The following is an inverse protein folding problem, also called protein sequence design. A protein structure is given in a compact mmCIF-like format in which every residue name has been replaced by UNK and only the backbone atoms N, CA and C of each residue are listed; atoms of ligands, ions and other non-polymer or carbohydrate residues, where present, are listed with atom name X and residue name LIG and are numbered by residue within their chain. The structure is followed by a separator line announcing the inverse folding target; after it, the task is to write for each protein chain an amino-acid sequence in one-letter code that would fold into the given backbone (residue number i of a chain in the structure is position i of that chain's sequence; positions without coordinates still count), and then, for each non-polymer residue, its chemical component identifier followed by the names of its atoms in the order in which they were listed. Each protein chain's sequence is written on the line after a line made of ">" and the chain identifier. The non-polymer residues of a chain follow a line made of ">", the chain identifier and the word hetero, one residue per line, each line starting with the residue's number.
data_IF_018296574234
#
_entry.id   IF_018296574234
#
_cell.length_a   1.000
_cell.length_b   1.000
_cell.length_c   1.000
_cell.angle_alpha   90.00
_cell.angle_beta   90.00
_cell.angle_gamma   90.00
#
_symmetry.space_group_name_H-M   'P 1'
#
loop_
_entity.id
_entity.type
_entity.pdbx_description
1 polymer ?
#
# COMPACT_ATOMS: atom_id res chain seq x y z
N UNK A 1 -4.71 3.68 13.80
CA UNK A 1 -2.98 3.48 14.22
C UNK A 1 -2.66 2.73 13.17
N UNK A 2 -3.12 3.11 11.81
CA UNK A 2 -3.35 2.03 10.74
C UNK A 2 -1.62 1.36 9.85
N UNK A 3 -0.77 1.30 9.71
CA UNK A 3 0.40 0.69 9.46
C UNK A 3 -0.12 0.42 7.95
N UNK A 4 0.32 0.56 7.50
CA UNK A 4 0.37 -0.28 5.68
C UNK A 4 -0.37 -2.26 6.21
N UNK A 5 0.59 -2.20 7.34
CA UNK A 5 0.56 -4.20 7.90
C UNK A 5 -0.83 -4.09 8.02
N UNK A 6 -1.40 -2.83 9.19
CA UNK A 6 -2.48 -3.39 9.81
C UNK A 6 -3.96 -2.52 8.37
N UNK A 7 -3.40 -1.83 7.92
CA UNK A 7 -4.33 -1.56 6.70
C UNK A 7 -4.57 -3.02 6.12
N UNK A 8 -3.78 -3.95 5.63
CA UNK A 8 -3.85 -5.50 5.29
C UNK A 8 -4.44 -6.67 6.16
N UNK A 9 -4.24 -6.09 7.40
CA UNK A 9 -5.09 -6.80 8.36
C UNK A 9 -6.49 -6.47 8.23
N UNK A 10 -6.83 -5.65 8.18
CA UNK A 10 -8.37 -4.77 8.05
C UNK A 10 -9.13 -5.47 6.83
N UNK A 11 -8.07 -4.96 6.07
CA UNK A 11 -8.78 -5.46 4.47
C UNK A 11 -8.77 -7.04 4.99
N UNK A 12 -8.36 -8.04 4.94
CA UNK A 12 -8.06 -9.64 5.58
C UNK A 12 -9.47 -9.47 6.34
N UNK A 13 -9.67 -9.05 7.16
CA UNK A 13 -10.47 -9.30 8.55
C UNK A 13 -11.92 -8.57 8.44
N UNK A 14 -11.96 -7.62 8.00
CA UNK A 14 -13.60 -6.87 7.77
C UNK A 14 -13.99 -7.19 6.90
N UNK A 15 -13.54 -8.17 5.99
CA UNK A 15 -13.60 -8.50 4.91
C UNK A 15 -14.25 -10.20 4.84
N UNK A 16 -14.28 -10.98 6.15
CA UNK A 16 -14.35 -11.85 6.53
C UNK A 16 -13.17 -13.02 5.78
N UNK A 17 -12.30 -12.24 5.06
CA UNK A 17 -11.19 -13.29 4.70
C UNK A 17 -10.29 -13.90 5.88
N UNK A 18 -9.97 -13.79 7.16
CA UNK A 18 -8.94 -14.12 7.74
C UNK A 18 -8.76 -15.89 8.04
N UNK A 19 -9.85 -16.57 7.55
CA UNK A 19 -9.24 -18.01 7.41
C UNK A 19 -9.08 -18.23 5.62
N UNK A 20 -8.87 -17.33 4.92
CA UNK A 20 -8.63 -17.50 3.60
C UNK A 20 -7.25 -17.86 3.36
N UNK A 21 -6.22 -17.17 4.01
CA UNK A 21 -4.83 -16.84 4.07
C UNK A 21 -3.83 -18.24 4.77
N UNK A 22 -3.07 -18.83 3.96
CA UNK A 22 -1.97 -19.33 5.08
C UNK A 22 -1.12 -18.27 5.86
N UNK A 23 -0.51 -19.24 6.90
CA UNK A 23 0.34 -18.20 8.24
C UNK A 23 1.84 -17.53 6.88
N UNK A 24 1.83 -18.48 5.70
CA UNK A 24 2.64 -18.20 5.16
C UNK A 24 2.83 -17.19 4.56
N UNK A 25 0.97 -17.10 3.37
CA UNK A 25 1.28 -16.09 2.98
C UNK A 25 0.83 -14.51 4.19
N UNK A 26 0.36 -14.38 5.06
CA UNK A 26 0.30 -13.56 6.23
C UNK A 26 2.27 -13.41 6.77
N UNK A 27 2.67 -14.10 6.45
CA UNK A 27 4.28 -14.06 6.44
C UNK A 27 4.98 -13.26 5.76
N UNK A 28 4.78 -13.67 4.24
CA UNK A 28 4.48 -12.88 3.09
C UNK A 28 4.23 -11.33 3.18
N UNK A 29 2.99 -11.12 3.17
CA UNK A 29 2.63 -9.79 3.15
C UNK A 29 2.85 -9.31 4.42
N UNK A 30 3.08 -9.57 5.59
CA UNK A 30 4.39 -9.34 6.75
C UNK A 30 4.98 -7.97 6.28
N UNK A 31 6.18 -9.64 5.77
CA UNK A 31 7.22 -9.04 5.60
C UNK A 31 7.23 -7.68 4.02
N UNK A 32 6.22 -7.74 3.22
CA UNK A 32 6.00 -6.74 2.39
C UNK A 32 6.04 -5.49 3.13
N UNK A 33 4.97 -5.64 3.57
CA UNK A 33 4.40 -3.98 4.04
C UNK A 33 5.01 -3.04 5.21
N UNK A 34 6.57 -3.88 5.50
CA UNK A 34 7.06 -3.54 6.19
C UNK A 34 8.38 -3.38 5.83
N UNK A 35 8.36 -3.63 4.58
CA UNK A 35 9.94 -3.24 3.57
C UNK A 35 9.68 -2.54 1.96
N UNK A 36 8.21 -2.29 1.73
CA UNK A 36 8.21 -1.81 0.75
C UNK A 36 8.74 -0.11 0.35
N UNK A 37 8.78 0.27 1.73
CA UNK A 37 9.13 1.56 1.30
C UNK A 37 10.75 1.67 1.84
N UNK A 38 11.50 0.70 2.34
CA UNK A 38 12.94 0.76 2.71
C UNK A 38 14.17 1.70 1.82
N UNK A 39 13.53 1.66 0.49
CA UNK A 39 14.37 2.61 -0.30
C UNK A 39 14.38 4.32 -0.50
N UNK A 40 13.72 4.53 0.27
CA UNK A 40 13.42 6.03 0.56
C UNK A 40 14.44 6.01 1.79
N UNK A 41 15.10 5.14 2.45
CA UNK A 41 16.08 5.78 3.52
C UNK A 41 17.78 5.12 3.18
N UNK A 42 17.35 4.96 1.71
CA UNK A 42 18.26 4.58 0.64
C UNK A 42 19.00 5.63 -0.37
N UNK A 43 18.30 6.80 -0.85
CA UNK A 43 18.11 7.63 -2.23
C UNK A 43 19.75 8.00 -2.37
N UNK A 44 20.90 8.30 -1.19
CA UNK A 44 22.10 8.24 -1.88
C UNK A 44 22.65 6.89 -2.42
N UNK A 45 22.25 5.58 -1.85
CA UNK A 45 23.09 4.35 -1.68
C UNK A 45 22.39 3.90 -2.92
N UNK A 46 21.77 4.13 -3.73
CA UNK A 46 20.85 3.60 -4.85
C UNK A 46 21.24 3.75 -6.45
N UNK A 47 21.26 3.07 -7.35
CA UNK A 47 21.72 3.68 -8.29
C UNK A 47 20.75 4.52 -9.07
N UNK A 48 21.30 5.19 -9.96
CA UNK A 48 20.17 6.17 -10.53
C UNK A 48 19.16 5.84 -11.50
N UNK A 49 18.24 6.49 -11.29
CA UNK A 49 16.57 5.79 -12.24
C UNK A 49 16.30 4.41 -11.34
N UNK A 50 16.63 3.79 -10.38
CA UNK A 50 15.67 2.67 -9.69
C UNK A 50 14.55 3.52 -9.74
N UNK A 51 13.72 2.50 -10.10
CA UNK A 51 11.90 2.64 -9.37
C UNK A 51 11.92 2.47 -7.82
N UNK A 52 11.15 3.39 -7.24
CA UNK A 52 11.04 3.26 -5.70
C UNK A 52 9.82 1.68 -5.87
N UNK A 53 10.31 1.00 -4.81
CA UNK A 53 9.94 -0.90 -4.35
C UNK A 53 10.73 -1.28 -4.79
N UNK A 54 11.39 -1.75 -6.08
CA UNK A 54 12.54 -2.33 -7.09
C UNK A 54 13.79 -2.16 -6.05
N UNK A 55 14.00 -0.98 -5.82
CA UNK A 55 15.21 -0.81 -4.75
C UNK A 55 15.33 -1.74 -3.32
N UNK A 56 14.04 -1.72 -2.63
CA UNK A 56 13.52 -2.28 -1.23
C UNK A 56 13.82 -3.79 -1.68
N UNK A 57 12.76 -4.44 -2.76
CA UNK A 57 13.39 -5.47 -3.04
C UNK A 57 15.04 -5.78 -3.42
N UNK A 58 15.20 -5.76 -3.64
CA UNK A 58 16.86 -5.86 -3.77
C UNK A 58 17.76 -5.49 -3.12
N UNK A 59 17.18 -4.98 -1.91
CA UNK A 59 17.60 -5.06 -0.17
C UNK A 59 17.15 -6.13 0.54
N UNK A 60 16.33 -6.58 0.29
CA UNK A 60 15.63 -7.93 1.25
C UNK A 60 16.24 -8.63 0.15
N UNK A 61 16.97 -9.31 -0.59
CA UNK A 61 17.64 -9.95 -1.56
C UNK A 61 18.84 -10.33 -0.55
N UNK A 62 19.62 -9.04 -1.26
CA UNK A 62 21.28 -8.75 -0.64
C UNK A 62 21.10 -9.18 0.99
N UNK A 63 20.27 -9.24 2.03
CA UNK A 63 20.01 -9.22 3.35
C UNK A 63 18.89 -10.53 3.83
N UNK A 64 18.75 -11.41 2.57
CA UNK A 64 17.88 -12.61 3.29
C UNK A 64 17.64 -12.90 4.48
N UNK A 65 19.32 -13.21 4.62
CA UNK A 65 19.19 -14.14 6.01
C UNK A 65 19.32 -13.33 7.50
N UNK A 66 19.16 -12.03 7.53
CA UNK A 66 19.10 -11.45 8.49
C UNK A 66 17.72 -11.10 8.93
N UNK A 67 16.82 -11.67 8.02
CA UNK A 67 14.69 -11.87 7.91
C UNK A 67 14.56 -13.10 8.15
N UNK A 68 15.78 -13.61 8.64
CA UNK A 68 14.90 -15.50 8.88
C UNK A 68 14.48 -16.30 8.13
N UNK A 69 14.16 -15.49 6.58
CA UNK A 69 13.45 -16.25 5.63
C UNK A 69 14.15 -16.61 4.41
N UNK A 70 13.96 -17.87 3.76
CA UNK A 70 14.27 -18.31 2.79
C UNK A 70 14.56 -17.41 1.13
N UNK A 71 15.41 -18.14 0.74
CA UNK A 71 15.67 -17.12 -0.65
C UNK A 71 14.38 -16.85 -1.68
N UNK A 72 13.75 -18.21 -1.65
CA UNK A 72 12.77 -18.36 -2.53
C UNK A 72 11.39 -17.53 -1.92
N UNK A 73 11.04 -17.21 -0.35
CA UNK A 73 10.37 -16.52 0.23
C UNK A 73 10.71 -15.37 -0.26
N UNK A 74 11.67 -14.54 -0.13
CA UNK A 74 12.09 -13.40 -0.21
C UNK A 74 12.28 -12.89 -1.88
N UNK A 75 12.40 -14.09 -2.74
CA UNK A 75 11.82 -13.16 -4.46
C UNK A 75 10.45 -13.03 -4.37
N UNK A 76 9.63 -14.06 -3.42
CA UNK A 76 8.08 -13.33 -3.62
C UNK A 76 7.78 -11.99 -3.29
N UNK A 77 7.95 -11.96 -1.93
CA UNK A 77 8.36 -10.61 -1.52
C UNK A 77 8.81 -9.31 -1.99
N UNK A 78 9.94 -9.35 -2.96
CA UNK A 78 10.25 -8.42 -4.03
C UNK A 78 9.57 -8.36 -5.25
N UNK A 79 9.03 -9.43 -5.74
CA UNK A 79 7.77 -9.27 -6.52
C UNK A 79 6.90 -8.59 -5.80
N UNK A 80 6.20 -8.87 -4.87
CA UNK A 80 4.96 -8.14 -4.62
C UNK A 80 5.57 -6.75 -4.16
N UNK A 81 6.30 -5.72 -3.62
CA UNK A 81 6.88 -4.57 -3.56
C UNK A 81 7.18 -4.55 -4.94
N UNK A 82 7.41 -4.64 -5.66
CA UNK A 82 8.17 -4.15 -6.83
C UNK A 82 7.10 -3.50 -8.02
N UNK A 83 5.97 -3.78 -7.56
CA UNK A 83 4.90 -3.14 -8.20
C UNK A 83 4.30 -1.96 -7.83
N UNK A 84 4.20 -2.23 -5.96
CA UNK A 84 3.46 -1.50 -5.02
C UNK A 84 3.30 0.57 -5.53
N UNK A 85 4.44 0.86 -5.99
CA UNK A 85 5.09 2.14 -6.21
C UNK A 85 4.83 3.05 -8.03
N UNK A 86 4.00 1.51 -8.64
CA UNK A 86 3.78 1.66 -10.01
C UNK A 86 2.93 2.53 -10.49
N UNK A 87 2.86 3.44 -11.42
CA UNK A 87 1.70 3.98 -11.72
C UNK A 87 0.43 3.24 -12.63
N UNK A 88 -0.52 3.49 -12.46
CA UNK A 88 -1.52 2.55 -12.52
C UNK A 88 -1.24 1.81 -13.62
N UNK A 89 -0.91 2.31 -14.92
CA UNK A 89 -0.75 1.30 -16.14
C UNK A 89 0.25 0.45 -16.10
N UNK A 90 1.80 0.93 -15.43
CA UNK A 90 2.63 0.04 -15.28
C UNK A 90 2.28 -0.77 -14.24
N UNK A 91 1.76 -0.66 -13.04
CA UNK A 91 0.98 -1.64 -12.25
C UNK A 91 0.10 -2.70 -13.15
N UNK A 92 -0.32 -2.57 -13.75
CA UNK A 92 -1.40 -3.38 -14.07
C UNK A 92 -0.55 -4.30 -15.13
N UNK A 93 0.32 -3.86 -16.49
CA UNK A 93 1.19 -4.10 -16.92
C UNK A 93 2.36 -5.46 -16.42
N UNK A 94 3.06 -5.01 -15.36
CA UNK A 94 3.76 -5.71 -14.64
C UNK A 94 3.62 -7.06 -13.70
N UNK A 95 1.99 -6.27 -13.19
CA UNK A 95 0.76 -7.28 -12.31
C UNK A 95 0.51 -8.68 -13.18
N UNK A 96 0.89 -8.46 -14.51
CA UNK A 96 0.18 -9.55 -15.65
C UNK A 96 1.38 -10.58 -15.63
N UNK A 97 2.63 -10.24 -15.49
CA UNK A 97 3.57 -10.81 -15.52
C UNK A 97 4.29 -11.67 -14.17
N UNK A 98 3.69 -11.19 -13.40
CA UNK A 98 3.59 -11.52 -12.22
C UNK A 98 2.79 -12.49 -12.14
N UNK A 99 3.41 -14.40 -11.59
CA UNK A 99 2.14 -15.13 -11.39
C UNK A 99 1.38 -15.46 -10.37
N UNK A 100 0.12 -16.40 -11.19
CA UNK A 100 -1.34 -16.19 -9.80
C UNK A 100 -0.75 -16.71 -9.02
N UNK A 101 -0.33 -17.69 -8.54
CA UNK A 101 0.48 -18.57 -7.57
C UNK A 101 2.07 -19.16 -7.79
N UNK A 102 2.69 -18.83 -6.22
CA UNK A 102 4.34 -18.93 -7.07
C UNK A 102 4.39 -20.04 -6.02
N UNK A 103 4.85 -21.91 -6.66
CA UNK A 103 4.96 -22.75 -5.89
C UNK A 103 6.67 -22.46 -4.75
N UNK A 104 6.17 -22.47 -3.58
CA UNK A 104 7.51 -23.03 -2.33
C UNK A 104 7.64 -24.01 -1.97
N UNK A 105 8.19 -24.46 -1.25
CA UNK A 105 8.64 -25.79 -0.43
C UNK A 105 7.40 -25.94 0.59
N UNK A 106 7.35 -25.19 1.34
CA UNK A 106 5.98 -25.06 2.33
C UNK A 106 4.63 -24.49 1.68
N UNK A 107 4.34 -24.51 0.27
CA UNK A 107 3.13 -24.77 -0.19
C UNK A 107 3.03 -23.52 -1.05
N UNK A 108 1.29 -23.40 -2.25
CA UNK A 108 1.77 -21.98 -3.08
C UNK A 108 1.52 -20.99 -2.16
N UNK A 109 1.91 -19.66 -2.66
CA UNK A 109 1.52 -18.34 -2.24
C UNK A 109 0.91 -17.85 -3.18
N UNK A 110 -0.14 -17.36 -2.76
CA UNK A 110 -1.07 -16.36 -3.95
C UNK A 110 -0.72 -14.91 -4.51
N UNK A 111 0.58 -14.99 -5.02
CA UNK A 111 1.71 -13.83 -5.21
C UNK A 111 0.93 -12.39 -5.67
N UNK A 112 -0.02 -13.05 -6.59
CA UNK A 112 -0.65 -11.78 -7.39
C UNK A 112 -1.79 -10.96 -6.54
N UNK A 113 -2.54 -12.19 -5.86
CA UNK A 113 -3.62 -11.06 -4.75
C UNK A 113 -2.93 -10.39 -3.97
N UNK A 114 -1.67 -11.09 -3.21
CA UNK A 114 -0.93 -10.57 -2.17
C UNK A 114 -0.40 -8.86 -2.59
N UNK A 115 0.09 -9.00 -4.01
CA UNK A 115 0.92 -7.85 -5.29
C UNK A 115 -0.71 -6.30 -4.68
N UNK A 116 -1.55 -7.30 -4.96
CA UNK A 116 -2.99 -6.45 -5.55
C UNK A 116 -2.89 -5.89 -3.72
N UNK A 117 -3.57 -6.91 -2.79
CA UNK A 117 -3.92 -6.32 -1.32
C UNK A 117 -2.21 -5.04 -1.14
N UNK A 118 -1.39 -5.29 -1.22
CA UNK A 118 -0.37 -4.44 -0.70
C UNK A 118 -0.34 -2.79 -1.73
N UNK A 119 -0.78 -2.85 -2.81
CA UNK A 119 -1.07 -1.84 -3.19
C UNK A 119 -2.23 -0.84 -2.92
N UNK A 120 -3.07 -1.72 -2.36
CA UNK A 120 -4.64 -1.31 -2.36
C UNK A 120 -4.26 -0.87 -0.63
N UNK A 121 -3.72 -1.00 -0.26
CA UNK A 121 -3.20 -0.71 1.85
C UNK A 121 -2.80 0.12 1.49
N UNK A 122 -1.39 0.81 0.50
CA UNK A 122 -0.97 1.48 0.29
C UNK A 122 -1.57 2.63 -0.11
N UNK A 123 -2.65 2.63 -0.93
CA UNK A 123 -3.27 4.11 -1.57
C UNK A 123 -4.28 4.21 -0.31
N UNK A 124 -4.39 3.05 0.76
CA UNK A 124 -5.82 3.65 2.05
C UNK A 124 -4.72 3.95 2.74
N UNK A 125 -3.37 4.93 2.58
CA UNK A 125 -2.13 4.67 3.74
C UNK A 125 -2.37 5.92 3.60
N UNK A 126 -3.71 6.54 4.68
CA UNK A 126 -3.78 8.31 4.78
C UNK A 126 -3.58 8.99 5.98
N UNK A 127 -3.14 8.00 6.81
CA UNK A 127 -2.70 8.49 8.28
C UNK A 127 -1.73 9.03 8.12
N UNK A 128 -1.17 10.18 8.42
CA UNK A 128 0.35 11.16 8.91
C UNK A 128 0.29 11.48 10.61
N UNK A 129 -0.63 10.58 11.59
CA UNK A 129 -0.49 11.20 12.64
C UNK A 129 0.92 10.34 13.70
N UNK A 130 1.53 9.79 12.88
CA UNK A 130 2.94 9.15 13.06
C UNK A 130 3.81 10.49 12.78
N UNK A 131 4.25 11.08 12.14
CA UNK A 131 4.75 12.20 11.86
C UNK A 131 4.95 13.70 12.72
N UNK A 132 5.49 13.54 13.98
CA UNK A 132 5.38 14.38 14.63
C UNK A 132 5.64 15.72 14.16
N UNK A 133 4.44 16.53 14.01
CA UNK A 133 4.38 17.79 13.14
C UNK A 133 6.00 18.68 13.18
N UNK A 134 6.66 18.35 14.71
CA UNK A 134 8.18 18.75 14.85
C UNK A 134 9.37 18.14 13.64
N UNK A 135 8.69 17.00 13.21
CA UNK A 135 9.94 16.96 12.14
C UNK A 135 9.51 17.47 10.94
N UNK A 136 8.89 17.41 10.63
CA UNK A 136 8.26 17.79 9.33
C UNK A 136 8.65 19.54 9.24
N UNK A 137 9.21 19.70 7.82
CA UNK A 137 9.57 21.09 7.26
C UNK A 137 8.58 21.05 6.13
N UNK A 138 7.28 21.52 6.55
CA UNK A 138 6.45 21.95 5.54
C UNK A 138 6.55 23.25 4.55
N UNK A 139 7.79 23.99 4.95
CA UNK A 139 8.36 25.22 4.19
C UNK A 139 9.22 24.98 3.38
N UNK A 140 9.69 22.95 3.52
CA UNK A 140 10.59 22.86 2.31
C UNK A 140 9.64 22.30 1.62
N UNK A 141 8.47 21.33 1.79
CA UNK A 141 7.60 20.34 0.73
C UNK A 141 7.30 21.30 -0.35
N UNK A 142 7.20 21.18 -1.49
CA UNK A 142 6.71 21.87 -2.52
C UNK A 142 5.02 21.11 -2.45
N UNK A 143 4.58 22.14 -3.66
CA UNK A 143 3.03 22.39 -3.72
C UNK A 143 2.34 20.67 -3.29
N UNK A 144 2.60 19.91 -4.51
CA UNK A 144 1.76 18.60 -4.23
C UNK A 144 2.08 17.89 -2.84
N UNK A 145 3.42 17.54 -2.52
CA UNK A 145 3.53 17.36 -1.18
C UNK A 145 2.86 17.91 -0.02
N UNK A 146 2.82 19.25 0.04
CA UNK A 146 2.32 19.99 0.72
C UNK A 146 0.51 19.57 0.78
N UNK A 147 -0.28 19.61 -0.06
CA UNK A 147 -1.57 19.10 -0.59
C UNK A 147 -1.58 17.76 0.30
N UNK A 148 -0.82 16.86 0.02
CA UNK A 148 -0.44 15.69 0.16
C UNK A 148 -0.35 15.20 1.72
N UNK A 149 0.25 16.10 2.86
CA UNK A 149 0.69 16.19 4.42
C UNK A 149 -0.36 16.44 4.28
N UNK A 150 -1.48 17.86 4.31
CA UNK A 150 -2.58 18.39 4.11
C UNK A 150 -3.90 17.17 4.90
N UNK A 151 -3.53 16.63 3.08
CA UNK A 151 -4.96 15.91 3.23
C UNK A 151 -5.07 14.43 4.37
N UNK A 152 -4.26 13.94 4.81
CA UNK A 152 -3.75 13.31 5.55
C UNK A 152 -3.86 13.38 6.95
N UNK A 153 -3.67 14.45 6.91
CA UNK A 153 -4.10 15.21 8.64
C UNK A 153 -5.38 15.33 8.82
N UNK A 154 -6.31 15.46 7.61
CA UNK A 154 -7.89 15.29 8.11
C UNK A 154 -8.54 14.29 7.87
N UNK A 155 -7.46 13.29 7.11
CA UNK A 155 -8.06 12.05 6.96
C UNK A 155 -8.66 10.90 8.85
N UNK A 156 -9.56 10.86 8.72
CA UNK A 156 -9.49 10.28 10.24
C UNK A 156 -9.37 8.42 10.00
N UNK A 157 -9.46 8.27 9.05
CA UNK A 157 -9.77 6.92 8.49
C UNK A 157 -10.24 6.00 7.94
N UNK A 158 -10.45 5.15 7.71
CA UNK A 158 -11.67 4.16 6.52
C UNK A 158 -12.28 2.94 6.92
N UNK A 159 -12.85 2.55 6.36
CA UNK A 159 -13.64 1.25 6.89
C UNK A 159 -14.48 0.56 5.96
N UNK A 160 -14.86 -1.05 6.33
CA UNK A 160 -15.47 -1.48 5.25
C UNK A 160 -17.19 -2.17 5.79
N UNK A 161 -17.92 -1.70 4.71
CA UNK A 161 -18.82 -1.72 4.68
C UNK A 161 -19.70 -2.89 3.26
N UNK A 162 -19.68 -3.96 3.46
CA UNK A 162 -20.24 -4.68 2.38
C UNK A 162 -18.77 -5.24 1.39
N UNK A 163 -19.73 -4.38 -0.27
CA UNK A 163 -18.17 -4.18 -0.95
C UNK A 163 -17.45 -3.05 -1.30
N UNK A 164 -17.73 -2.29 0.00
CA UNK A 164 -17.13 -0.71 -0.42
C UNK A 164 -16.57 -0.31 0.55
N UNK A 165 -15.10 0.26 0.66
CA UNK A 165 -14.43 1.31 1.39
C UNK A 165 -14.80 2.65 1.38
N UNK A 166 -15.15 3.02 2.55
CA UNK A 166 -15.40 4.60 3.26
C UNK A 166 -14.76 5.38 4.04
N UNK A 167 -13.65 5.68 3.10
CA UNK A 167 -12.66 7.02 3.76
C UNK A 167 -13.62 7.76 4.41
N UNK A 168 -13.17 8.80 5.64
CA UNK A 168 -13.33 9.28 6.43
C UNK A 168 -12.77 10.47 6.81
N UNK A 169 -12.86 11.48 6.32
CA UNK A 169 -12.42 12.87 6.94
C UNK A 169 -12.94 14.06 7.75
N UNK A 170 -12.14 15.09 8.66
CA UNK A 170 -12.97 15.75 9.01
C UNK A 170 -11.91 17.01 9.33
N UNK A 171 -11.61 18.15 8.59
CA UNK A 171 -11.41 19.04 7.55
C UNK A 171 -11.20 20.22 8.84
N UNK A 172 -10.41 20.52 9.20
CA UNK A 172 -10.93 21.50 10.65
C UNK A 172 -10.68 23.23 9.47
N UNK A 173 -10.08 23.27 8.72
CA UNK A 173 -10.34 24.35 7.74
C UNK A 173 -10.42 23.96 6.39
N UNK A 174 -10.69 25.62 5.57
CA UNK A 174 -11.11 25.32 4.14
C UNK A 174 -9.27 24.63 3.50
N UNK A 175 -8.21 24.77 4.33
CA UNK A 175 -7.13 24.42 2.64
C UNK A 175 -7.24 22.62 3.08
N UNK A 176 -7.53 22.05 4.30
CA UNK A 176 -7.62 20.95 4.86
C UNK A 176 -8.72 20.17 3.85
N UNK A 177 -9.83 21.01 3.67
CA UNK A 177 -10.81 20.53 2.73
C UNK A 177 -10.83 20.35 1.42
N UNK A 178 -10.26 22.01 0.69
CA UNK A 178 -9.73 21.39 -0.55
C UNK A 178 -8.64 20.21 -0.48
N UNK A 179 -7.39 20.01 0.25
CA UNK A 179 -6.66 19.22 0.28
C UNK A 179 -7.52 17.53 0.48
N UNK A 180 -8.12 17.57 0.76
CA UNK A 180 -8.60 16.33 0.72
C UNK A 180 -9.44 16.03 -0.50
N UNK A 181 -10.49 16.89 -1.04
CA UNK A 181 -11.17 16.90 -2.38
C UNK A 181 -9.82 16.84 -3.07
N UNK A 182 -8.77 16.94 -3.58
CA UNK A 182 -7.81 16.69 -4.17
C UNK A 182 -7.58 15.17 -4.23
N UNK A 183 -7.15 15.02 -3.02
CA UNK A 183 -6.33 13.93 -2.66
C UNK A 183 -7.55 12.42 -3.06
N UNK A 184 -9.08 12.89 -2.84
CA UNK A 184 -9.96 11.74 -3.26
C UNK A 184 -9.94 11.87 -4.66
N UNK A 185 -10.19 13.00 -5.33
CA UNK A 185 -10.03 13.01 -6.47
C UNK A 185 -9.24 12.01 -7.13
N UNK A 186 -7.64 12.16 -7.36
CA UNK A 186 -6.43 11.47 -7.25
C UNK A 186 -6.48 10.47 -7.07
N UNK A 187 -7.41 9.58 -5.89
CA UNK A 187 -7.04 8.11 -5.22
C UNK A 187 -7.93 7.44 -6.30
N UNK A 188 -9.85 8.35 -6.23
CA UNK A 188 -10.96 7.73 -7.54
C UNK A 188 -10.43 7.30 -8.67
N UNK A 189 -10.06 8.68 -9.35
CA UNK A 189 -9.54 8.53 -10.75
C UNK A 189 -8.20 8.14 -11.29
N UNK A 190 -7.12 7.78 -10.37
CA UNK A 190 -6.32 7.57 -10.85
C UNK A 190 -5.32 6.22 -10.52
N UNK A 191 -5.36 6.19 -8.65
CA UNK A 191 -5.21 4.82 -8.39
C UNK A 191 -5.76 3.71 -8.27
N UNK A 192 -7.09 3.98 -7.51
CA UNK A 192 -7.74 3.24 -6.83
C UNK A 192 -8.00 2.22 -8.64
N UNK A 193 -8.67 2.77 -9.21
CA UNK A 193 -9.19 2.01 -10.25
C UNK A 193 -8.43 0.52 -10.60
N UNK A 194 -6.69 0.78 -10.74
CA UNK A 194 -6.18 -0.17 -10.96
C UNK A 194 -5.64 -0.96 -9.85
N UNK A 195 -6.72 -1.26 -8.85
CA UNK A 195 -6.61 -2.47 -7.93
C UNK A 195 -8.07 -3.08 -8.15
N UNK A 196 -9.09 -1.93 -7.98
CA UNK A 196 -10.16 -2.23 -8.06
C UNK A 196 -11.27 -3.65 -8.53
N UNK A 197 -11.21 -3.60 -9.98
CA UNK A 197 -11.27 -4.57 -10.37
C UNK A 197 -10.67 -6.48 -9.85
N UNK A 198 -9.42 -6.12 -9.56
CA UNK A 198 -8.58 -7.45 -9.01
C UNK A 198 -8.91 -7.64 -7.52
N UNK A 199 -9.56 -6.33 -6.77
CA UNK A 199 -10.27 -6.54 -5.36
C UNK A 199 -11.24 -7.02 -5.50
N UNK A 200 -11.98 -7.36 -6.96
CA UNK A 200 -13.67 -7.23 -6.86
C UNK A 200 -13.09 -9.31 -7.49
N UNK A 201 -11.95 -9.60 -7.94
CA UNK A 201 -12.03 -10.97 -8.47
C UNK A 201 -11.43 -12.02 -7.42
N UNK A 202 -10.88 -10.89 -6.51
CA UNK A 202 -10.23 -12.12 -5.07
C UNK A 202 -11.59 -11.92 -4.24
N UNK A 203 -12.75 -11.36 -4.19
CA UNK A 203 -14.07 -11.24 -3.35
C UNK A 203 -13.56 -10.63 -2.38
N UNK A 204 -12.94 -9.18 -2.63
CA UNK A 204 -12.38 -7.95 -1.74
C UNK A 204 -13.29 -6.94 -1.55
N UNK A 205 -13.60 -6.16 -0.83
CA UNK A 205 -14.29 -4.73 -1.20
C UNK A 205 -13.46 -3.72 -1.98
N UNK A 206 -13.92 -3.57 -3.09
CA UNK A 206 -13.40 -2.86 -4.34
C UNK A 206 -13.95 -1.56 -4.79
N UNK A 207 -15.21 -1.46 -4.06
CA UNK A 207 -15.92 0.23 -4.39
C UNK A 207 -15.23 0.90 -3.43
N UNK A 208 -15.19 2.16 -3.85
CA UNK A 208 -14.58 3.76 -2.86
C UNK A 208 -15.43 4.37 -2.60
N UNK A 209 -16.09 5.00 -1.74
CA UNK A 209 -16.83 5.85 -1.31
C UNK A 209 -16.10 6.57 -0.09
N UNK A 210 -16.47 8.37 -0.13
CA UNK A 210 -15.78 8.78 0.93
C UNK A 210 -16.84 9.61 1.92
N UNK A 211 -16.32 10.03 3.11
CA UNK A 211 -17.77 10.77 4.09
C UNK A 211 -16.81 11.94 4.38
N UNK A 212 -16.92 13.07 4.08
CA UNK A 212 -16.34 14.47 5.01
C UNK A 212 -17.66 14.71 5.87
N UNK A 213 -17.05 14.87 7.02
CA UNK A 213 -17.90 15.56 7.94
C UNK A 213 -17.32 16.83 8.44
N UNK A 214 -18.90 17.67 8.47
CA UNK A 214 -18.23 19.66 8.78
C UNK A 214 -18.64 19.76 9.87
#
# INVERSE_FOLDING_TARGET
>A
MDKVELNIWRLIKDSGKSSSFTPLELFILSCAAVSHDFDKGLFDKLPEGVEHGKGSGDLLIKQFREFQASFPEMVVVKKIIGVHALSPEKFLQELSDIDRETPLSTGPVRTRQLAVLLKAADILHTDNSRIAHIGIDTSSMDEFDLSKHQAREAISGWQVDGSRIIIQAIPETLDHLHAVEGCIEFIINKEWPAVADKLADFNFPHKLDFRIDK
#
